data_IF_591317633729
#
_entry.id   IF_591317633729
#
_cell.length_a   1.000
_cell.length_b   1.000
_cell.length_c   1.000
_cell.angle_alpha   90.00
_cell.angle_beta   90.00
_cell.angle_gamma   90.00
#
_symmetry.space_group_name_H-M   'P 1'
#
loop_
_entity.id
_entity.type
_entity.pdbx_description
1 polymer ?
#
# COMPACT_ATOMS: atom_id res chain seq x y z
N UNK A 1 -23.02 8.38 6.95
CA UNK A 1 -21.54 8.38 6.95
C UNK A 1 -21.14 7.80 8.52
N UNK A 2 -22.17 8.72 9.45
CA UNK A 2 -21.50 8.86 10.79
C UNK A 2 -21.24 7.43 11.67
N UNK A 3 -21.97 6.52 11.00
CA UNK A 3 -22.76 5.01 11.43
C UNK A 3 -20.85 3.93 11.18
N UNK A 4 -19.98 3.90 10.29
CA UNK A 4 -19.32 3.37 9.54
C UNK A 4 -17.86 4.15 10.39
N UNK A 5 -17.89 5.10 10.55
CA UNK A 5 -16.65 5.95 11.22
C UNK A 5 -16.41 5.57 12.81
N UNK A 6 -17.37 5.48 13.48
CA UNK A 6 -17.62 5.31 14.76
C UNK A 6 -17.32 4.04 15.07
N UNK A 7 -17.42 2.95 14.40
CA UNK A 7 -17.48 1.66 14.31
C UNK A 7 -16.25 1.47 14.23
N UNK A 8 -15.59 1.81 13.42
CA UNK A 8 -13.94 1.51 13.14
C UNK A 8 -13.10 2.32 14.33
N UNK A 9 -13.49 3.11 14.79
CA UNK A 9 -13.22 3.50 16.19
C UNK A 9 -12.92 2.80 17.46
N UNK A 10 -13.72 1.63 17.16
CA UNK A 10 -13.69 0.58 18.36
C UNK A 10 -12.63 -0.36 17.63
N UNK A 11 -11.98 -0.93 17.00
CA UNK A 11 -11.61 -2.15 16.24
C UNK A 11 -10.02 -2.05 16.76
N UNK A 12 -10.08 -3.41 17.64
CA UNK A 12 -8.58 -3.67 18.19
C UNK A 12 -7.31 -3.79 16.73
N UNK A 13 -5.88 -3.61 17.21
CA UNK A 13 -4.99 -3.49 15.90
C UNK A 13 -5.68 -4.98 15.39
N UNK A 14 -5.76 -6.02 16.04
CA UNK A 14 -5.71 -6.97 15.28
C UNK A 14 -7.32 -6.95 14.03
N UNK A 15 -8.01 -6.74 14.61
CA UNK A 15 -9.38 -6.84 13.77
C UNK A 15 -9.15 -5.58 12.65
N UNK A 16 -8.13 -4.19 12.71
CA UNK A 16 -8.18 -3.60 12.00
C UNK A 16 -7.08 -3.97 10.65
N UNK A 17 -6.02 -5.02 11.38
CA UNK A 17 -5.13 -5.38 10.15
C UNK A 17 -5.91 -6.44 9.47
N UNK A 18 -7.10 -7.06 9.93
CA UNK A 18 -8.08 -8.00 8.99
C UNK A 18 -9.02 -6.86 8.10
N UNK A 19 -9.43 -5.96 8.55
CA UNK A 19 -10.27 -4.79 7.50
C UNK A 19 -9.13 -4.66 6.47
N UNK A 20 -7.67 -4.41 6.75
CA UNK A 20 -7.20 -3.70 5.79
C UNK A 20 -6.55 -4.45 4.56
N UNK A 21 -6.51 -5.87 5.18
CA UNK A 21 -6.65 -7.40 4.39
C UNK A 21 -7.64 -7.49 3.72
N UNK A 22 -9.00 -7.43 4.14
CA UNK A 22 -10.28 -7.55 3.62
C UNK A 22 -10.82 -6.41 2.47
N UNK A 23 -10.55 -5.22 2.57
CA UNK A 23 -10.25 -4.25 1.64
C UNK A 23 -8.77 -4.51 0.52
N UNK A 24 -8.40 -5.08 0.54
CA UNK A 24 -7.44 -5.75 -0.51
C UNK A 24 -7.78 -6.45 -1.44
N UNK A 25 -8.87 -6.25 -2.52
CA UNK A 25 -9.31 -6.67 -4.29
C UNK A 25 -8.58 -7.57 -4.66
N UNK A 26 -7.15 -7.55 -4.64
CA UNK A 26 -5.84 -8.34 -5.03
C UNK A 26 -5.44 -8.80 -3.38
N UNK A 27 -4.54 -10.00 -3.88
CA UNK A 27 -2.86 -10.25 -2.65
C UNK A 27 -2.42 -9.61 -3.09
N UNK A 28 -1.66 -8.88 -1.69
CA UNK A 28 -0.70 -8.22 -1.85
C UNK A 28 0.28 -9.02 -1.58
N UNK A 29 1.77 -7.91 -2.18
CA UNK A 29 2.80 -9.01 -1.54
C UNK A 29 3.13 -9.22 -0.76
N UNK A 30 3.70 -10.13 -0.75
CA UNK A 30 4.47 -10.84 1.03
C UNK A 30 5.07 -10.04 2.16
N UNK A 31 5.98 -8.69 1.33
CA UNK A 31 6.11 -7.71 1.89
C UNK A 31 5.38 -6.81 2.48
N UNK A 32 4.42 -6.20 1.93
CA UNK A 32 3.35 -5.52 2.60
C UNK A 32 2.20 -6.29 3.65
N UNK A 33 2.08 -8.11 4.01
CA UNK A 33 1.92 -8.49 5.09
C UNK A 33 2.74 -8.54 6.26
N UNK A 34 3.91 -8.40 6.04
CA UNK A 34 5.09 -8.54 6.68
C UNK A 34 5.23 -7.26 7.65
N UNK A 35 4.93 -5.66 6.55
CA UNK A 35 5.24 -5.05 7.09
C UNK A 35 3.48 -4.41 7.83
N UNK A 36 2.30 -4.79 7.53
CA UNK A 36 1.55 -4.83 8.21
C UNK A 36 1.46 -5.42 9.48
N UNK A 37 2.42 -6.66 9.40
CA UNK A 37 1.71 -7.09 10.86
C UNK A 37 2.97 -7.10 11.88
N UNK A 38 4.18 -5.72 11.72
CA UNK A 38 4.71 -5.45 12.70
C UNK A 38 4.17 -4.14 12.96
N UNK A 39 3.38 -3.66 12.67
CA UNK A 39 2.76 -2.20 12.96
C UNK A 39 1.32 -2.79 13.96
N UNK A 40 1.65 -2.09 15.28
CA UNK A 40 0.95 -2.32 16.84
C UNK A 40 0.09 -1.08 16.91
N UNK A 41 0.37 0.01 16.62
CA UNK A 41 -0.08 1.20 16.96
C UNK A 41 -1.54 1.37 16.09
N UNK A 42 -2.83 1.63 16.42
CA UNK A 42 -4.09 1.58 15.98
C UNK A 42 -4.59 2.68 14.82
N UNK A 43 -3.93 4.00 15.47
CA UNK A 43 -3.96 5.24 14.99
C UNK A 43 -2.92 5.02 13.65
N UNK A 44 -1.76 4.56 13.42
CA UNK A 44 -1.10 4.06 12.08
C UNK A 44 -2.14 3.05 11.45
N UNK A 45 -2.59 2.35 11.99
CA UNK A 45 -2.89 0.90 11.19
C UNK A 45 -4.81 1.82 10.72
N UNK A 46 -5.21 2.50 11.49
CA UNK A 46 -6.94 3.54 10.79
C UNK A 46 -6.13 4.05 9.72
N UNK A 47 -5.05 4.64 9.95
CA UNK A 47 -4.94 5.76 8.55
C UNK A 47 -4.35 4.78 7.56
N UNK A 48 -3.67 3.70 7.82
CA UNK A 48 -3.56 2.93 6.52
C UNK A 48 -4.88 2.50 6.07
N UNK A 49 -5.54 2.08 6.50
CA UNK A 49 -6.80 1.76 6.12
C UNK A 49 -7.54 2.74 5.46
N UNK A 50 -7.92 3.65 5.82
CA UNK A 50 -7.96 4.76 5.23
C UNK A 50 -7.45 5.59 4.01
N UNK A 51 -6.01 5.47 3.87
CA UNK A 51 -4.98 5.42 2.59
C UNK A 51 -5.65 4.56 1.59
N UNK A 52 -5.68 2.40 2.18
CA UNK A 52 -6.58 2.01 1.25
C UNK A 52 -7.57 1.79 0.36
N UNK A 53 -8.30 2.72 0.93
CA UNK A 53 -10.28 3.02 0.84
C UNK A 53 -9.93 3.87 0.10
N UNK A 54 -8.64 5.07 -0.10
CA UNK A 54 -8.86 6.48 -0.80
C UNK A 54 -8.28 5.88 -1.92
N UNK A 55 -7.08 4.65 -2.41
CA UNK A 55 -6.64 4.63 -3.26
C UNK A 55 -7.55 3.12 -4.21
N UNK A 56 -8.26 2.31 -3.50
CA UNK A 56 -9.04 1.76 -3.83
C UNK A 56 -10.52 2.93 -5.13
N UNK A 57 -10.73 3.68 -4.07
CA UNK A 57 -11.49 4.51 -5.16
C UNK A 57 -11.09 5.91 -5.89
N UNK A 58 -9.91 5.83 -5.79
CA UNK A 58 -8.52 6.66 -7.02
C UNK A 58 -8.03 5.86 -6.95
N UNK A 59 -7.36 5.19 -8.25
CA UNK A 59 -6.24 4.38 -8.10
C UNK A 59 -4.66 5.30 -8.46
N UNK A 60 -5.60 6.46 -9.30
CA UNK A 60 -4.35 7.30 -9.99
C UNK A 60 -3.55 7.85 -8.70
N UNK A 61 -3.99 8.19 -7.50
CA UNK A 61 -3.86 8.94 -6.32
C UNK A 61 -2.34 8.42 -5.79
N UNK A 62 -1.33 9.61 -5.79
CA UNK A 62 -0.12 9.10 -5.19
C UNK A 62 1.26 8.83 -6.58
N UNK A 63 2.56 9.21 -6.43
CA UNK A 63 3.67 9.44 -7.01
C UNK A 63 3.74 8.28 -7.72
N UNK A 64 3.97 8.58 -9.34
CA UNK A 64 4.37 6.98 -9.99
C UNK A 64 5.72 7.49 -10.04
N UNK A 65 6.59 6.49 -10.09
CA UNK A 65 8.04 6.32 -9.69
C UNK A 65 8.64 6.21 -10.89
N UNK A 66 9.77 6.55 -11.22
CA UNK A 66 10.22 6.64 -12.56
C UNK A 66 11.85 5.96 -12.07
N UNK A 67 12.55 5.86 -13.59
CA UNK A 67 13.62 4.87 -14.03
C UNK A 67 13.03 3.40 -13.36
N UNK A 68 13.92 2.47 -12.81
CA UNK A 68 13.72 1.15 -12.27
C UNK A 68 12.30 0.76 -11.82
N UNK A 69 12.09 1.92 -11.10
CA UNK A 69 10.62 1.49 -10.31
C UNK A 69 9.46 1.88 -11.34
N UNK A 70 9.73 1.95 -12.42
CA UNK A 70 8.37 2.32 -13.09
C UNK A 70 7.37 2.17 -12.80
N UNK A 71 6.33 2.55 -13.06
CA UNK A 71 4.84 1.72 -12.65
C UNK A 71 4.46 1.32 -11.49
N UNK A 72 5.39 1.79 -10.82
CA UNK A 72 4.73 1.27 -8.49
C UNK A 72 4.65 3.09 -8.59
N UNK A 73 3.62 3.15 -8.01
CA UNK A 73 2.96 4.20 -7.36
C UNK A 73 3.04 4.34 -5.57
N UNK A 74 3.19 5.47 -5.62
CA UNK A 74 3.87 5.54 -3.68
C UNK A 74 2.42 6.54 -3.11
N UNK A 75 1.62 6.55 -2.65
CA UNK A 75 0.49 7.18 -2.00
C UNK A 75 1.45 7.48 -0.46
N UNK A 76 1.54 8.59 -0.43
CA UNK A 76 1.87 9.79 1.19
C UNK A 76 0.99 9.83 1.96
N UNK A 77 1.31 9.69 3.02
CA UNK A 77 0.45 10.42 4.34
C UNK A 77 1.42 10.67 5.74
N UNK A 78 0.68 10.91 6.95
CA UNK A 78 1.80 11.22 7.41
C UNK A 78 0.92 10.79 9.19
N UNK A 79 1.89 10.49 9.80
CA UNK A 79 1.14 9.83 10.80
C UNK A 79 2.25 10.08 12.34
N UNK A 80 2.01 11.10 13.38
CA UNK A 80 3.04 10.86 14.27
C UNK A 80 4.09 11.33 14.04
N UNK A 81 3.79 12.83 13.14
CA UNK A 81 5.57 13.46 12.32
C UNK A 81 6.22 12.69 11.32
N UNK A 82 5.71 11.16 11.19
CA UNK A 82 6.38 10.65 10.49
C UNK A 82 5.63 10.33 9.31
N UNK A 83 6.54 10.80 8.08
CA UNK A 83 5.99 10.64 6.63
C UNK A 83 6.03 8.96 6.07
N UNK A 84 5.18 8.58 5.97
CA UNK A 84 5.21 6.93 4.97
C UNK A 84 4.41 7.44 3.89
N UNK A 85 4.91 6.08 3.17
CA UNK A 85 4.82 5.30 1.78
C UNK A 85 3.82 4.73 1.76
N UNK A 86 3.22 4.13 1.13
CA UNK A 86 2.41 3.04 0.86
C UNK A 86 2.47 2.83 -0.88
N UNK A 87 3.09 1.92 -1.32
CA UNK A 87 3.80 1.43 -2.27
C UNK A 87 2.55 0.55 -3.08
N UNK A 88 2.32 0.94 -4.61
CA UNK A 88 1.22 -0.50 -4.93
C UNK A 88 1.83 -0.27 -6.43
N UNK A 89 1.10 -0.83 -7.29
CA UNK A 89 0.85 -0.93 -8.80
C UNK A 89 -0.17 -1.25 -9.66
N UNK A 90 -0.91 -1.06 -10.42
CA UNK A 90 -1.98 -0.99 -11.09
C UNK A 90 -1.50 -1.50 -12.66
N UNK A 91 -2.58 -2.34 -12.76
CA UNK A 91 -2.46 -2.95 -14.26
C UNK A 91 -3.80 -2.71 -14.48
N UNK A 92 -4.48 -1.94 -16.00
CA UNK A 92 -5.89 -2.60 -16.80
C UNK A 92 -5.46 -3.96 -17.50
N UNK A 93 -6.08 -5.00 -17.42
CA UNK A 93 -6.27 -5.97 -17.76
C UNK A 93 -8.19 -6.47 -18.24
N UNK A 94 -8.48 -5.61 -18.89
CA UNK A 94 -9.91 -5.54 -18.91
C UNK A 94 -10.58 -5.20 -17.91
N UNK A 95 -9.77 -5.09 -16.31
CA UNK A 95 -10.59 -3.79 -15.51
C UNK A 95 -8.98 -3.65 -14.51
N UNK A 96 -9.79 -2.53 -13.64
CA UNK A 96 -8.24 -2.15 -13.05
C UNK A 96 -8.30 -3.13 -11.63
N UNK A 97 -6.70 -3.40 -11.80
CA UNK A 97 -6.24 -4.62 -10.50
C UNK A 97 -5.36 -3.46 -10.02
N UNK A 98 -5.64 -3.02 -8.52
CA UNK A 98 -4.46 -2.76 -7.83
C UNK A 98 -4.21 -4.03 -6.96
N UNK A 99 -2.54 -3.91 -7.17
CA UNK A 99 -1.83 -4.58 -6.04
C UNK A 99 -0.64 -3.64 -5.10
N UNK A 100 -0.65 -4.00 -3.67
CA UNK A 100 -0.30 -3.29 -2.99
C UNK A 100 1.01 -4.32 -2.63
N UNK A 101 2.28 -3.54 -2.28
CA UNK A 101 3.62 -3.44 -2.45
C UNK A 101 3.89 -3.86 -1.21
N UNK A 102 3.68 -2.44 -0.26
CA UNK A 102 4.79 -2.32 0.96
C UNK A 102 3.95 -1.04 1.67
N UNK A 103 4.47 -1.02 2.96
CA UNK A 103 3.92 0.19 3.95
C UNK A 103 5.35 0.57 4.59
N UNK A 104 5.78 1.54 4.60
CA UNK A 104 6.91 1.60 5.26
C UNK A 104 7.14 3.29 5.28
N UNK A 105 8.32 3.63 5.99
CA UNK A 105 8.78 5.24 6.03
C UNK A 105 9.19 5.85 5.40
N UNK A 106 9.17 7.16 4.95
CA UNK A 106 10.00 7.77 3.41
C UNK A 106 11.39 7.05 3.76
N UNK A 107 11.73 7.28 4.39
CA UNK A 107 13.51 7.85 4.74
C UNK A 107 13.88 5.77 4.15
N UNK A 108 12.90 4.92 4.64
CA UNK A 108 13.72 3.45 4.01
C UNK A 108 12.81 2.76 2.92
N UNK A 109 11.87 3.99 2.12
CA UNK A 109 11.34 3.24 1.09
C UNK A 109 12.12 2.95 -0.35
N UNK A 110 13.05 4.01 -1.12
CA UNK A 110 13.44 3.65 -2.46
C UNK A 110 14.23 2.30 -2.20
N UNK A 111 15.35 2.71 -1.07
CA UNK A 111 16.68 1.52 -1.23
C UNK A 111 15.49 0.05 -0.70
N UNK A 112 14.51 -0.06 -0.10
CA UNK A 112 14.19 -1.00 0.49
C UNK A 112 13.25 -1.92 -0.99
N UNK A 113 12.54 -1.12 -1.42
CA UNK A 113 11.44 -1.38 -2.50
C UNK A 113 12.49 -1.98 -3.72
N UNK A 114 13.77 -1.50 -4.01
CA UNK A 114 15.18 -1.93 -4.84
C UNK A 114 15.48 -2.90 -4.90
N UNK A 115 15.79 -3.37 -3.31
CA UNK A 115 16.45 -4.08 -2.35
C UNK A 115 15.67 -5.50 -2.74
N UNK A 116 14.20 -5.72 -2.31
CA UNK A 116 13.22 -6.07 -2.73
C UNK A 116 12.76 -6.40 -4.08
N UNK A 117 13.05 -5.87 -5.19
CA UNK A 117 12.85 -6.24 -6.40
C UNK A 117 14.52 -6.55 -7.17
N UNK A 118 15.15 -6.05 -6.74
CA UNK A 118 16.67 -7.06 -7.08
C UNK A 118 16.78 -8.79 -7.34
N UNK A 119 15.94 -9.35 -6.46
CA UNK A 119 15.88 -11.11 -6.55
C UNK A 119 15.07 -11.30 -7.13
N UNK A 120 13.90 -10.33 -7.79
CA UNK A 120 12.39 -10.38 -8.80
C UNK A 120 12.19 -9.38 -9.98
N UNK A 121 13.72 -9.49 -10.68
CA UNK A 121 13.64 -8.77 -11.98
C UNK A 121 12.62 -8.95 -13.00
N UNK A 122 12.45 -10.52 -13.28
CA UNK A 122 10.71 -10.65 -13.62
C UNK A 122 9.80 -9.77 -13.18
N UNK A 123 9.43 -9.55 -12.02
CA UNK A 123 8.05 -9.11 -11.36
C UNK A 123 8.12 -7.97 -12.03
N UNK A 124 9.51 -7.26 -11.47
CA UNK A 124 9.78 -5.96 -11.59
C UNK A 124 9.55 -5.30 -13.33
N UNK A 125 10.51 -6.33 -14.29
CA UNK A 125 9.49 -5.82 -15.75
C UNK A 125 8.21 -5.77 -15.93
N UNK A 126 7.54 -6.57 -15.67
CA UNK A 126 6.23 -6.78 -15.75
C UNK A 126 5.18 -5.68 -15.23
N UNK A 127 5.77 -5.54 -14.35
CA UNK A 127 5.29 -3.96 -13.52
C UNK A 127 6.03 -3.13 -14.43
N UNK A 128 6.85 -2.99 -14.95
CA UNK A 128 7.28 -1.70 -15.81
C UNK A 128 6.90 -1.07 -16.95
N UNK A 129 5.87 -2.18 -17.66
CA UNK A 129 5.51 -2.78 -19.26
C UNK A 129 4.11 -2.53 -18.95
N UNK A 130 3.66 -3.25 -17.14
CA UNK A 130 1.86 -2.75 -17.89
C UNK A 130 1.51 -2.01 -16.33
N UNK A 131 2.29 -1.66 -15.35
CA UNK A 131 1.38 -0.69 -14.66
C UNK A 131 1.55 0.67 -15.03
N UNK A 132 0.44 1.34 -14.71
CA UNK A 132 -0.60 2.72 -15.21
C UNK A 132 -0.96 3.86 -13.76
#
# INVERSE_FOLDING_TARGET
MGEREENLQELSPKQLKEEIIKALENQPFPIFKRSLKNINNRNLLLKILESVLEINYDYTIGEMKTGNLRGIRAYKFIHDSVSYRLSYYVVNDGKIIITYIDIMKREDSYDNLKKYFQSRKSVLKQINEKGI
#
